data_IF_355252261843
#
_entry.id   IF_355252261843
#
_cell.length_a   1.000
_cell.length_b   1.000
_cell.length_c   1.000
_cell.angle_alpha   90.00
_cell.angle_beta   90.00
_cell.angle_gamma   90.00
#
_symmetry.space_group_name_H-M   'P 1'
#
loop_
_entity.id
_entity.type
_entity.pdbx_description
1 polymer ?
#
# COMPACT_ATOMS: atom_id res chain seq x y z
N UNK A 1 12.55 7.08 -16.73
CA UNK A 1 12.23 8.45 -15.87
C UNK A 1 14.05 9.28 -15.99
N UNK A 2 14.09 10.60 -16.71
CA UNK A 2 15.26 11.08 -16.24
C UNK A 2 15.40 12.06 -15.10
N UNK A 3 16.35 11.99 -14.32
CA UNK A 3 16.29 13.21 -13.33
C UNK A 3 15.86 14.42 -13.23
N UNK A 4 15.67 14.89 -14.63
CA UNK A 4 15.38 16.06 -14.81
C UNK A 4 14.39 16.81 -14.63
N UNK A 5 13.39 15.58 -13.85
CA UNK A 5 12.07 16.27 -13.77
C UNK A 5 11.41 16.78 -12.43
N UNK A 6 12.54 17.05 -11.38
CA UNK A 6 12.14 16.85 -10.14
C UNK A 6 12.70 18.31 -9.60
N UNK A 7 11.80 18.96 -8.75
CA UNK A 7 11.88 20.12 -8.28
C UNK A 7 12.63 19.94 -6.85
N UNK A 8 13.40 19.19 -6.49
CA UNK A 8 13.48 18.90 -5.07
C UNK A 8 14.42 20.21 -4.43
N UNK A 9 14.64 20.59 -2.92
CA UNK A 9 15.26 20.99 -2.18
C UNK A 9 16.21 20.64 -1.48
N UNK A 10 16.70 19.36 -1.37
CA UNK A 10 17.05 18.52 -0.53
C UNK A 10 17.38 16.96 -1.44
N UNK A 11 18.10 16.20 -0.83
CA UNK A 11 18.46 14.75 -1.04
C UNK A 11 17.50 13.97 -0.76
N UNK A 12 16.62 13.34 -1.55
CA UNK A 12 15.92 12.02 -1.71
C UNK A 12 16.33 10.97 -1.74
N UNK A 13 15.68 9.69 -1.33
CA UNK A 13 15.32 8.45 -1.77
C UNK A 13 15.47 8.36 -3.16
N UNK A 14 16.17 7.37 -4.00
CA UNK A 14 16.06 7.46 -5.46
C UNK A 14 14.51 6.32 -5.82
N UNK A 15 13.85 5.44 -4.71
CA UNK A 15 12.79 5.03 -4.40
C UNK A 15 11.75 5.87 -4.55
N UNK A 16 11.68 7.34 -3.56
CA UNK A 16 10.86 8.22 -3.90
C UNK A 16 10.90 9.01 -5.05
N UNK A 17 11.91 9.34 -5.09
CA UNK A 17 12.23 10.34 -6.85
C UNK A 17 11.35 9.64 -7.87
N UNK A 18 11.66 8.12 -7.58
CA UNK A 18 11.25 7.36 -9.06
C UNK A 18 9.80 7.22 -9.21
N UNK A 19 9.23 7.64 -7.48
CA UNK A 19 7.55 7.36 -7.83
C UNK A 19 6.99 8.81 -8.54
N UNK A 20 5.88 7.83 -9.41
CA UNK A 20 4.95 9.00 -9.86
C UNK A 20 3.66 8.40 -10.34
N UNK A 21 3.15 8.80 -10.83
CA UNK A 21 0.95 8.59 -10.57
C UNK A 21 1.03 8.41 -12.39
N UNK A 22 1.87 7.43 -12.96
CA UNK A 22 1.52 7.28 -14.42
C UNK A 22 -0.29 7.24 -14.94
N UNK A 23 -0.63 7.50 -16.22
CA UNK A 23 -1.61 7.01 -16.52
C UNK A 23 -1.82 6.01 -17.73
N UNK A 24 -0.10 5.94 -18.26
CA UNK A 24 -0.22 4.60 -19.21
C UNK A 24 -0.05 3.63 -18.63
N UNK A 25 -0.92 2.59 -18.97
CA UNK A 25 -0.58 1.10 -18.33
C UNK A 25 -0.32 0.11 -19.59
N UNK A 26 0.87 -0.77 -19.81
CA UNK A 26 0.59 -1.89 -19.95
C UNK A 26 -0.72 -3.32 -19.33
N UNK A 27 -0.66 -3.29 -20.45
CA UNK A 27 -2.11 -4.63 -20.39
C UNK A 27 -1.72 -6.18 -19.86
N UNK A 28 -0.51 -6.08 -19.62
CA UNK A 28 -0.10 -7.56 -19.58
C UNK A 28 -0.49 -7.49 -17.72
N UNK A 29 -1.09 -8.96 -17.11
CA UNK A 29 -0.85 -8.99 -16.04
C UNK A 29 0.11 -8.96 -15.08
N UNK A 30 -0.29 -8.82 -13.81
CA UNK A 30 0.81 -8.28 -12.59
C UNK A 30 0.87 -10.02 -11.73
N UNK A 31 2.08 -10.67 -11.95
CA UNK A 31 2.43 -11.94 -11.18
C UNK A 31 1.67 -11.68 -9.40
N UNK A 32 1.07 -12.34 -9.20
CA UNK A 32 0.34 -12.96 -7.56
C UNK A 32 1.33 -12.38 -6.66
N UNK A 33 2.57 -12.87 -6.75
CA UNK A 33 3.48 -12.69 -6.14
C UNK A 33 4.02 -11.49 -5.32
N UNK A 34 3.59 -10.74 -6.64
CA UNK A 34 4.10 -9.15 -6.70
C UNK A 34 3.41 -8.36 -6.32
N UNK A 35 2.17 -8.79 -6.31
CA UNK A 35 0.66 -8.43 -5.68
C UNK A 35 0.35 -8.61 -4.09
N UNK A 36 0.99 -9.45 -4.23
CA UNK A 36 1.04 -10.23 -2.41
C UNK A 36 2.16 -9.45 -1.76
N UNK A 37 3.64 -9.11 -2.63
CA UNK A 37 4.45 -8.56 -1.76
C UNK A 37 3.81 -6.70 -1.60
N UNK A 38 3.14 -6.44 -2.49
CA UNK A 38 2.68 -4.72 -2.43
C UNK A 38 1.61 -4.89 -1.26
N UNK A 39 0.47 -5.51 -1.52
CA UNK A 39 0.05 -5.70 0.19
C UNK A 39 0.43 -6.21 1.21
N UNK A 40 1.73 -7.11 1.35
CA UNK A 40 2.21 -7.09 2.52
C UNK A 40 3.27 -5.79 3.14
N UNK A 41 3.77 -5.02 2.00
CA UNK A 41 3.96 -3.37 2.49
C UNK A 41 3.23 -2.95 2.81
N UNK A 42 1.90 -2.92 2.66
CA UNK A 42 0.93 -2.01 2.97
C UNK A 42 0.56 -2.55 4.34
N UNK A 43 0.64 -3.68 4.60
CA UNK A 43 0.09 -4.44 6.49
C UNK A 43 1.01 -3.98 7.07
N UNK A 44 2.56 -3.66 6.57
CA UNK A 44 3.65 -3.31 7.42
C UNK A 44 3.45 -1.51 7.92
N UNK A 45 2.77 -1.14 7.63
CA UNK A 45 2.91 0.37 7.63
C UNK A 45 2.01 0.55 9.02
N UNK A 46 2.99 1.44 9.82
CA UNK A 46 2.31 1.70 11.21
C UNK A 46 0.79 2.22 11.31
N UNK A 47 0.55 2.33 12.52
CA UNK A 47 -0.59 2.92 12.94
C UNK A 47 -1.29 2.89 14.43
N UNK A 48 -2.18 4.13 14.64
CA UNK A 48 -2.31 4.46 15.71
C UNK A 48 -2.83 2.92 16.65
N UNK A 49 -2.40 2.69 18.13
CA UNK A 49 -2.49 1.73 18.89
C UNK A 49 -1.92 0.05 17.90
N UNK A 50 -1.42 0.40 16.61
CA UNK A 50 -1.24 -1.04 15.52
C UNK A 50 -2.97 -1.43 15.49
N UNK A 51 -3.56 -0.41 15.32
CA UNK A 51 -4.81 -1.22 14.76
C UNK A 51 -5.29 -1.62 13.61
N UNK A 52 -4.61 -0.89 12.54
CA UNK A 52 -4.08 -1.69 11.04
C UNK A 52 -5.45 -1.18 10.45
N UNK A 53 -6.25 -0.22 10.91
CA UNK A 53 -7.30 0.06 9.97
C UNK A 53 -7.74 -0.24 8.58
N UNK A 54 -7.18 -0.37 7.56
CA UNK A 54 -6.93 -0.51 6.26
C UNK A 54 -7.69 -1.66 6.06
N UNK A 55 -8.41 -1.68 4.75
CA UNK A 55 -9.07 -2.60 4.17
C UNK A 55 -8.95 -2.26 2.61
N UNK A 56 -8.31 -3.40 1.83
CA UNK A 56 -8.47 -3.70 0.28
C UNK A 56 -9.13 -4.53 0.08
N UNK A 57 -9.82 -4.31 -1.51
CA UNK A 57 -10.67 -4.61 -2.41
C UNK A 57 -9.54 -4.86 -3.51
N UNK A 58 -8.90 -5.95 -3.71
CA UNK A 58 -8.56 -6.07 -4.64
C UNK A 58 -9.30 -6.88 -6.31
N UNK A 59 -8.91 -6.29 -7.20
CA UNK A 59 -9.92 -6.83 -8.75
C UNK A 59 -8.75 -6.80 -9.30
N UNK A 60 -8.17 -7.94 -9.61
CA UNK A 60 -6.93 -8.36 -10.88
C UNK A 60 -7.90 -8.74 -11.79
N UNK A 61 -8.18 -8.07 -13.00
CA UNK A 61 -8.60 -8.24 -14.45
C UNK A 61 -8.40 -10.06 -14.65
N UNK A 62 -7.63 -10.32 -14.48
CA UNK A 62 -7.30 -11.82 -14.95
C UNK A 62 -7.63 -12.96 -14.16
N UNK A 63 -7.90 -12.37 -12.73
CA UNK A 63 -8.46 -13.40 -11.99
C UNK A 63 -10.13 -13.20 -10.96
N UNK A 64 -10.60 -11.82 -11.26
CA UNK A 64 -11.58 -11.46 -10.95
C UNK A 64 -12.25 -10.77 -11.67
N UNK A 65 -12.25 -10.73 -13.15
CA UNK A 65 -12.79 -10.04 -14.09
C UNK A 65 -13.81 -9.66 -14.03
N UNK A 66 -15.00 -9.84 -13.43
CA UNK A 66 -16.39 -9.21 -13.31
C UNK A 66 -15.90 -8.28 -11.64
N UNK A 67 -15.51 -8.66 -10.76
CA UNK A 67 -15.07 -7.53 -9.89
C UNK A 67 -14.10 -6.19 -10.64
N UNK A 68 -13.35 -6.72 -11.16
CA UNK A 68 -13.00 -5.62 -12.19
C UNK A 68 -13.29 -4.46 -12.71
N UNK A 69 -14.27 -5.28 -13.53
CA UNK A 69 -15.28 -4.29 -14.54
C UNK A 69 -16.39 -3.42 -13.44
N UNK A 70 -16.69 -4.32 -12.47
CA UNK A 70 -17.85 -3.43 -11.45
C UNK A 70 -17.14 -2.14 -10.69
N UNK A 71 -16.14 -2.39 -10.39
CA UNK A 71 -15.04 -1.21 -10.08
C UNK A 71 -14.82 -0.34 -11.01
N UNK A 72 -14.39 -0.82 -12.21
CA UNK A 72 -13.92 -0.23 -12.77
C UNK A 72 -15.13 0.99 -13.46
N UNK A 73 -16.42 0.55 -13.62
CA UNK A 73 -17.56 1.41 -14.09
C UNK A 73 -17.78 1.98 -13.05
N UNK A 74 -17.54 2.32 -11.97
CA UNK A 74 -17.70 3.39 -10.57
C UNK A 74 -16.42 4.33 -11.01
N UNK A 75 -15.67 4.26 -11.95
CA UNK A 75 -14.72 5.09 -11.56
C UNK A 75 -15.63 6.64 -12.44
N UNK A 76 -14.56 7.88 -12.40
CA UNK A 76 -15.02 8.71 -13.06
C UNK A 76 -14.96 9.02 -14.74
N UNK A 77 -15.56 9.17 -15.37
CA UNK A 77 -15.22 9.35 -17.37
C UNK A 77 -13.69 9.43 -17.41
N UNK A 78 -13.44 10.71 -16.75
CA UNK A 78 -12.00 10.58 -16.99
C UNK A 78 -10.94 10.00 -16.39
N UNK A 79 -11.42 9.16 -15.48
CA UNK A 79 -10.65 8.06 -15.02
C UNK A 79 -10.44 6.90 -16.02
N UNK A 80 -11.49 6.80 -16.38
CA UNK A 80 -12.17 5.52 -17.55
C UNK A 80 -11.22 5.54 -18.28
N UNK A 81 -10.79 6.55 -19.12
CA UNK A 81 -10.23 6.75 -20.61
C UNK A 81 -8.66 6.01 -20.49
N UNK A 82 -8.09 6.02 -19.54
CA UNK A 82 -6.79 5.27 -19.22
C UNK A 82 -6.78 4.16 -18.35
N UNK A 83 -7.88 4.55 -16.97
CA UNK A 83 -7.62 2.83 -16.42
C UNK A 83 -7.81 1.85 -16.82
N UNK A 84 -8.50 1.78 -17.84
CA UNK A 84 -9.33 0.77 -18.45
C UNK A 84 -8.32 -0.45 -19.22
N UNK A 85 -6.65 0.50 -18.85
CA UNK A 85 -5.60 -0.87 -19.57
C UNK A 85 -4.65 -1.13 -18.20
N UNK A 86 -5.15 -0.80 -17.16
CA UNK A 86 -4.56 -0.98 -15.52
C UNK A 86 -5.12 -2.55 -15.34
N UNK A 87 -4.83 -3.69 -15.09
CA UNK A 87 -4.36 -5.01 -14.79
C UNK A 87 -5.23 -5.03 -13.41
N UNK A 88 -4.67 -4.34 -12.50
CA UNK A 88 -5.39 -4.54 -11.18
C UNK A 88 -6.07 -2.98 -10.77
N UNK A 89 -6.99 -3.08 -10.15
CA UNK A 89 -7.28 -1.90 -9.66
C UNK A 89 -7.68 -2.60 -8.36
N UNK A 90 -7.45 -1.38 -7.10
CA UNK A 90 -7.22 -1.83 -5.14
C UNK A 90 -8.26 -0.59 -4.61
N UNK A 91 -9.24 -1.03 -4.12
CA UNK A 91 -10.21 -0.10 -3.39
C UNK A 91 -9.64 -0.12 -2.05
N UNK A 92 -8.72 1.21 -1.87
CA UNK A 92 -8.38 1.37 0.21
C UNK A 92 -9.57 1.65 0.35
N UNK A 93 -10.15 0.92 1.88
CA UNK A 93 -11.15 1.32 2.68
C UNK A 93 -10.55 1.52 4.27
N UNK A 94 -11.06 2.28 4.75
CA UNK A 94 -10.31 2.64 6.54
C UNK A 94 -11.55 2.46 7.00
N UNK A 95 -11.58 1.82 8.25
CA UNK A 95 -12.08 1.15 9.07
C UNK A 95 -12.72 2.68 10.23
N UNK A 96 -13.79 3.07 10.06
CA UNK A 96 -14.19 4.12 10.95
C UNK A 96 -14.23 3.96 12.34
N UNK A 97 -14.17 2.91 12.85
CA UNK A 97 -13.89 2.61 14.56
C UNK A 97 -12.77 1.66 14.60
N UNK A 98 -11.90 1.37 15.83
CA UNK A 98 -10.93 0.92 16.46
C UNK A 98 -11.46 -0.65 16.40
N UNK A 99 -10.83 -1.46 16.25
CA UNK A 99 -11.01 -2.54 16.45
C UNK A 99 -10.77 -3.34 17.78
N UNK A 100 -10.02 -2.59 18.95
CA UNK A 100 -9.70 -3.26 20.12
C UNK A 100 -11.04 -2.74 21.04
N UNK A 101 -11.60 -2.13 21.25
CA UNK A 101 -12.71 -0.91 22.07
C UNK A 101 -13.80 -0.59 20.79
N UNK A 102 -13.74 -0.87 19.43
CA UNK A 102 -15.05 -0.46 18.96
C UNK A 102 -15.53 1.51 18.82
N UNK A 103 -14.37 1.80 19.53
CA UNK A 103 -14.58 3.65 19.63
C UNK A 103 -14.41 4.20 18.10
N UNK A 104 -14.51 5.12 17.72
CA UNK A 104 -14.44 5.98 17.00
C UNK A 104 -13.36 6.32 16.44
N UNK A 105 -12.38 6.02 14.87
CA UNK A 105 -10.81 5.73 14.72
C UNK A 105 -10.57 7.22 14.16
N UNK A 106 -10.55 8.37 15.05
CA UNK A 106 -10.05 9.50 14.20
C UNK A 106 -8.74 9.42 13.37
N UNK A 107 -8.12 8.42 13.08
CA UNK A 107 -6.68 8.46 12.52
C UNK A 107 -6.96 7.05 11.23
N UNK A 108 -8.28 6.37 11.38
CA UNK A 108 -8.52 5.27 10.42
C UNK A 108 -8.09 5.89 8.67
N UNK A 109 -8.48 7.28 8.54
CA UNK A 109 -7.75 7.40 7.04
C UNK A 109 -6.22 7.66 7.10
N UNK A 110 -5.39 8.57 8.11
CA UNK A 110 -4.36 8.83 8.17
C UNK A 110 -3.61 7.33 7.75
N UNK A 111 -4.17 6.78 8.67
CA UNK A 111 -3.22 5.30 8.81
C UNK A 111 -3.27 4.63 7.08
N UNK A 112 -4.54 4.48 6.59
CA UNK A 112 -4.73 3.82 5.65
C UNK A 112 -3.81 4.61 4.42
N UNK A 113 -3.57 5.97 4.80
CA UNK A 113 -3.17 6.55 3.86
C UNK A 113 -1.67 6.31 3.63
N UNK A 114 -0.82 6.13 4.98
CA UNK A 114 0.32 5.44 5.05
C UNK A 114 0.49 4.47 3.99
N UNK A 115 -0.27 3.00 5.14
CA UNK A 115 -0.22 1.82 4.16
C UNK A 115 -0.62 2.02 2.88
N UNK A 116 -1.27 2.76 2.24
CA UNK A 116 -1.37 2.98 0.57
C UNK A 116 0.03 3.16 0.03
N UNK A 117 0.86 4.55 0.75
CA UNK A 117 1.84 4.81 0.34
C UNK A 117 3.29 3.96 0.20
N UNK A 118 3.08 2.65 1.39
CA UNK A 118 3.96 1.45 1.17
C UNK A 118 3.56 0.61 0.13
N UNK A 119 2.06 0.43 -0.63
CA UNK A 119 2.15 -0.13 -1.06
C UNK A 119 2.52 0.11 -2.74
N UNK A 120 2.44 1.72 -2.68
CA UNK A 120 3.16 2.38 -3.94
C UNK A 120 4.73 2.29 -3.80
N UNK A 121 5.13 2.06 -2.81
CA UNK A 121 6.62 2.40 -2.85
C UNK A 121 7.48 0.82 -3.36
N UNK A 122 6.79 -0.20 -2.78
CA UNK A 122 6.95 -1.74 -2.78
C UNK A 122 6.73 -1.84 -4.49
N UNK A 123 5.58 -1.29 -5.26
CA UNK A 123 5.62 -1.56 -6.65
C UNK A 123 6.31 -1.17 -7.31
N UNK A 124 6.66 0.41 -7.08
CA UNK A 124 7.77 0.99 -7.48
C UNK A 124 9.55 -0.27 -7.52
N UNK A 125 8.90 -0.56 -6.50
CA UNK A 125 10.88 -1.34 -6.41
C UNK A 125 10.17 -2.91 -7.06
N UNK A 126 9.29 -3.08 -7.66
CA UNK A 126 9.11 -4.22 -8.57
C UNK A 126 9.22 -4.50 -9.84
N UNK A 127 8.84 -2.93 -10.10
CA UNK A 127 9.42 -2.37 -11.59
C UNK A 127 7.76 -2.25 -12.15
N UNK A 128 6.81 -1.69 -11.01
CA UNK A 128 5.28 -1.56 -11.51
C UNK A 128 5.37 -0.15 -10.76
N UNK A 129 4.09 0.12 -11.22
CA UNK A 129 3.49 1.77 -10.85
C UNK A 129 2.45 1.32 -10.26
N UNK A 130 1.87 2.46 -9.40
CA UNK A 130 0.37 2.93 -8.68
C UNK A 130 -0.11 3.99 -9.18
N UNK A 131 -1.53 3.96 -9.61
CA UNK A 131 -1.99 5.87 -9.36
C UNK A 131 -3.43 5.39 -8.97
N UNK A 132 -3.29 6.17 -7.36
CA UNK A 132 -4.76 6.62 -6.77
C UNK A 132 -5.59 7.76 -7.48
N UNK A 133 -6.44 7.26 -6.94
CA UNK A 133 -7.62 8.14 -7.68
C UNK A 133 -8.89 8.47 -6.48
N UNK A 134 -9.46 9.59 -6.39
CA UNK A 134 -10.68 9.75 -5.53
C UNK A 134 -11.65 9.99 -6.28
N UNK A 135 -11.44 10.48 -7.97
CA UNK A 135 -12.92 10.42 -8.93
C UNK A 135 -13.44 9.12 -8.73
N UNK A 136 -13.90 8.40 -8.12
CA UNK A 136 -15.39 7.59 -8.20
C UNK A 136 -16.70 7.73 -7.39
N UNK A 137 -17.72 7.11 -7.58
CA UNK A 137 -19.20 7.08 -7.11
C UNK A 137 -18.74 6.18 -5.89
N UNK A 138 -18.21 6.55 -4.53
CA UNK A 138 -18.57 5.70 -3.66
C UNK A 138 -19.86 4.95 -2.96
N UNK A 139 -20.89 5.87 -3.72
CA UNK A 139 -22.47 4.76 -3.56
C UNK A 139 -22.51 3.61 -4.04
N UNK A 140 -21.64 3.86 -5.66
CA UNK A 140 -21.95 3.03 -6.16
C UNK A 140 -21.58 1.56 -6.04
N UNK A 141 -19.95 2.30 -5.50
CA UNK A 141 -19.01 1.07 -5.53
C UNK A 141 -19.80 0.15 -3.93
N UNK A 142 -20.11 0.90 -3.03
CA UNK A 142 -20.59 0.42 -1.67
C UNK A 142 -22.03 -0.58 -2.37
N UNK A 143 -22.70 -0.35 -3.30
CA UNK A 143 -23.35 -1.00 -3.78
C UNK A 143 -23.25 -2.52 -4.39
N UNK A 144 -22.37 -2.27 -5.51
CA UNK A 144 -21.90 -3.37 -5.75
C UNK A 144 -20.94 -4.38 -5.52
N UNK A 145 -20.59 -4.06 -4.25
CA UNK A 145 -19.55 -4.76 -3.77
C UNK A 145 -19.93 -5.37 -2.08
N UNK A 146 -21.40 -4.61 -1.58
CA UNK A 146 -22.15 -4.63 -0.54
C UNK A 146 -21.01 -4.11 0.87
N UNK A 147 -20.78 -3.41 0.55
CA UNK A 147 -19.21 -2.36 1.45
C UNK A 147 -20.25 -2.16 2.63
N UNK A 148 -19.65 -2.65 4.13
CA UNK A 148 -20.66 -2.11 5.35
C UNK A 148 -20.50 0.00 5.65
N UNK A 149 -21.61 0.40 6.05
CA UNK A 149 -20.93 1.74 6.24
C UNK A 149 -19.92 1.75 7.19
N UNK A 150 -19.36 0.93 8.15
CA UNK A 150 -18.06 1.24 9.28
C UNK A 150 -17.19 1.05 8.12
N UNK A 151 -16.95 1.13 7.00
CA UNK A 151 -15.48 1.63 6.06
C UNK A 151 -15.96 2.73 5.22
N UNK A 152 -14.98 4.05 5.10
CA UNK A 152 -14.59 4.98 4.53
C UNK A 152 -14.11 4.46 3.09
N UNK A 153 -14.38 4.92 2.22
CA UNK A 153 -13.85 4.82 0.81
C UNK A 153 -12.96 5.49 0.57
N UNK A 154 -11.53 5.21 0.51
CA UNK A 154 -10.70 6.04 0.00
C UNK A 154 -10.21 6.50 -0.98
N UNK A 155 -10.09 4.83 -1.91
CA UNK A 155 -9.27 6.00 -2.86
C UNK A 155 -9.74 4.50 -3.56
N UNK A 156 -9.12 4.21 -5.17
CA UNK A 156 -9.20 3.09 -6.42
C UNK A 156 -7.62 3.33 -6.61
N UNK A 157 -7.10 2.41 -6.79
CA UNK A 157 -5.60 2.41 -7.38
C UNK A 157 -5.49 1.57 -8.29
N UNK A 158 -5.65 1.95 -9.87
CA UNK A 158 -4.73 1.60 -11.27
C UNK A 158 -3.22 0.80 -10.17
N UNK A 159 -3.05 0.03 -10.90
CA UNK A 159 -1.85 -1.06 -10.51
C UNK A 159 -1.47 -1.98 -11.72
N UNK A 160 -0.24 -1.54 -12.13
CA UNK A 160 0.14 -2.27 -13.37
C UNK A 160 1.61 -2.19 -13.78
N UNK A 161 2.15 -2.51 -15.10
CA UNK A 161 3.22 -1.84 -15.76
C UNK A 161 3.41 -0.69 -16.22
N UNK A 162 4.82 0.09 -15.90
CA UNK A 162 4.15 1.49 -16.93
C UNK A 162 3.71 1.05 -18.46
N UNK A 163 3.20 1.62 -19.52
CA UNK A 163 2.82 1.43 -20.38
C UNK A 163 3.57 2.46 -21.52
N UNK A 164 3.02 2.46 -22.84
CA UNK A 164 3.84 3.32 -24.07
C UNK A 164 2.71 4.42 -23.63
N UNK A 165 3.23 5.96 -23.65
CA UNK A 165 2.05 7.03 -23.50
C UNK A 165 1.33 7.37 -24.76
N UNK A 166 2.09 6.99 -26.01
CA UNK A 166 1.35 6.38 -27.41
C UNK A 166 0.41 6.06 -27.45
N UNK A 167 -0.40 5.28 -26.25
CA UNK A 167 -1.73 4.78 -26.11
C UNK A 167 -2.69 5.72 -25.17
N UNK A 168 -2.11 7.05 -24.97
CA UNK A 168 -2.75 8.01 -24.40
C UNK A 168 -3.57 9.03 -25.44
N UNK A 169 -4.82 9.34 -25.25
CA UNK A 169 -5.15 10.60 -25.61
C UNK A 169 -4.45 11.83 -25.54
N UNK A 170 -4.26 12.98 -26.29
CA UNK A 170 -3.58 14.16 -26.60
C UNK A 170 -3.42 14.91 -24.71
N UNK A 171 -4.36 15.20 -24.19
CA UNK A 171 -4.89 15.96 -23.18
C UNK A 171 -4.08 14.88 -22.12
N UNK A 172 -4.07 13.55 -21.68
CA UNK A 172 -3.96 12.73 -20.95
C UNK A 172 -2.36 12.25 -21.13
N UNK A 173 -1.51 12.32 -22.24
CA UNK A 173 -0.85 12.11 -22.74
C UNK A 173 0.31 13.98 -22.36
N UNK A 174 -0.12 14.98 -22.76
CA UNK A 174 0.66 15.66 -21.89
C UNK A 174 0.25 15.62 -20.53
N UNK A 175 0.02 15.65 -19.34
CA UNK A 175 -0.42 15.62 -18.43
C UNK A 175 0.60 14.04 -17.46
N UNK A 176 0.60 12.77 -18.56
CA UNK A 176 1.64 11.91 -18.15
C UNK A 176 3.57 12.41 -18.65
N UNK A 177 3.84 13.29 -19.67
CA UNK A 177 4.87 13.84 -19.84
C UNK A 177 5.48 15.21 -19.33
N UNK A 178 4.27 15.97 -18.20
CA UNK A 178 4.29 16.63 -17.68
C UNK A 178 5.61 16.71 -16.32
N UNK A 179 6.25 17.50 -16.08
CA UNK A 179 7.49 17.38 -15.27
C UNK A 179 6.57 17.76 -13.60
N UNK A 180 6.97 16.88 -12.69
CA UNK A 180 6.69 16.97 -11.50
C UNK A 180 6.90 17.79 -10.56
N UNK A 181 6.14 19.02 -10.59
CA UNK A 181 6.19 20.17 -9.49
C UNK A 181 5.90 19.61 -8.13
N UNK A 182 6.60 20.33 -6.80
CA UNK A 182 5.67 20.56 -5.65
C UNK A 182 6.01 21.98 -5.32
N UNK A 183 5.35 21.82 -4.17
CA UNK A 183 5.44 23.23 -3.42
C UNK A 183 6.76 23.41 -2.90
N UNK A 184 7.31 24.81 -2.58
CA UNK A 184 8.54 25.07 -2.14
C UNK A 184 8.42 24.38 -0.40
N UNK A 185 10.02 24.35 0.13
CA UNK A 185 9.44 23.54 1.60
C UNK A 185 9.09 24.07 2.44
N UNK A 186 9.48 26.02 2.35
CA UNK A 186 8.84 26.62 3.66
C UNK A 186 7.28 26.88 3.46
N UNK A 187 6.87 27.11 2.06
CA UNK A 187 5.13 26.33 2.40
C UNK A 187 4.22 25.15 3.15
N UNK A 188 5.38 24.61 3.00
CA UNK A 188 5.00 22.89 3.83
C UNK A 188 5.10 22.73 5.46
N UNK A 189 6.76 23.35 5.24
CA UNK A 189 7.50 23.47 6.77
C UNK A 189 7.67 24.93 7.49
N UNK A 190 7.22 24.44 8.62
CA UNK A 190 7.51 25.85 9.50
C UNK A 190 8.71 26.00 10.35
N UNK A 191 9.34 26.66 10.57
CA UNK A 191 10.48 26.54 11.74
C UNK A 191 10.33 27.14 13.02
N UNK A 192 9.50 26.22 14.24
CA UNK A 192 9.26 26.71 15.53
C UNK A 192 7.72 27.50 15.62
N UNK A 193 7.08 28.37 14.85
CA UNK A 193 6.29 28.44 14.88
C UNK A 193 5.01 29.27 13.56
N UNK A 194 4.03 29.18 13.17
CA UNK A 194 3.39 29.34 11.78
C UNK A 194 3.62 30.63 11.25
N UNK A 195 4.29 30.50 10.03
CA UNK A 195 4.35 31.71 8.94
C UNK A 195 5.64 31.92 9.06
N UNK A 196 6.91 31.10 9.72
CA UNK A 196 8.25 31.10 9.39
C UNK A 196 8.19 29.90 8.75
N UNK A 197 8.40 29.80 7.82
CA UNK A 197 9.39 28.96 6.69
C UNK A 197 10.40 27.84 6.89
N UNK A 198 10.17 26.87 6.83
CA UNK A 198 11.35 26.39 7.51
C UNK A 198 12.53 26.31 6.02
N UNK A 199 13.44 26.81 6.33
CA UNK A 199 14.74 27.16 5.25
C UNK A 199 15.54 26.52 4.99
N UNK A 200 16.32 25.69 4.03
CA UNK A 200 17.10 24.89 3.84
C UNK A 200 18.10 25.82 3.85
N UNK A 201 19.25 25.28 5.02
CA UNK A 201 20.90 26.08 4.68
C UNK A 201 21.67 26.24 3.11
N UNK A 202 21.79 27.30 2.83
CA UNK A 202 22.85 27.47 1.60
C UNK A 202 24.59 26.90 1.90
N UNK A 203 24.95 26.95 3.33
CA UNK A 203 25.75 26.03 3.55
C UNK A 203 26.14 24.55 3.55
N UNK A 204 24.59 24.10 3.55
CA UNK A 204 24.57 22.88 3.03
C UNK A 204 25.11 22.20 1.39
N UNK A 205 25.67 22.58 0.77
CA UNK A 205 26.19 23.14 -0.26
C UNK A 205 25.59 22.41 -1.57
N UNK A 206 24.39 22.01 -1.44
CA UNK A 206 23.29 21.76 -1.63
C UNK A 206 22.49 22.52 -2.68
N UNK A 207 23.29 22.94 -4.12
CA UNK A 207 22.34 23.22 -5.07
C UNK A 207 22.06 22.48 -6.15
N UNK A 208 20.32 22.57 -6.11
CA UNK A 208 19.48 21.90 -6.37
C UNK A 208 20.19 21.44 -8.23
N UNK A 209 20.63 20.20 -8.15
CA UNK A 209 20.93 20.16 -9.91
C UNK A 209 19.72 19.46 -10.58
N UNK A 210 19.01 20.83 -11.01
CA UNK A 210 18.53 20.82 -11.87
C UNK A 210 19.45 20.11 -13.44
N UNK A 211 18.72 19.03 -13.70
CA UNK A 211 19.17 18.10 -14.90
C UNK A 211 20.91 18.11 -15.07
N UNK A 212 21.18 17.09 -14.79
CA UNK A 212 21.96 16.23 -15.33
C UNK A 212 21.84 14.82 -15.10
N UNK A 213 21.76 13.99 -16.59
CA UNK A 213 21.33 13.11 -16.67
C UNK A 213 22.56 11.78 -15.83
N UNK A 214 21.95 10.65 -15.38
CA UNK A 214 22.25 9.33 -15.73
C UNK A 214 21.36 8.65 -16.70
N UNK A 215 21.89 7.52 -17.36
CA UNK A 215 21.29 6.79 -18.51
C UNK A 215 20.96 5.45 -17.69
N UNK A 216 19.83 4.91 -18.28
CA UNK A 216 18.84 3.86 -17.14
C UNK A 216 19.57 2.31 -17.47
N UNK A 217 20.40 2.10 -16.46
CA UNK A 217 20.20 0.48 -16.36
C UNK A 217 19.36 0.26 -15.15
N UNK A 218 19.31 -0.87 -15.67
CA UNK A 218 17.49 -1.60 -14.39
C UNK A 218 18.26 -1.60 -13.13
N UNK A 219 17.60 -1.43 -12.20
CA UNK A 219 18.05 -1.07 -10.97
C UNK A 219 17.72 -2.11 -10.09
N UNK A 220 18.77 -3.40 -9.85
CA UNK A 220 18.99 -4.16 -8.93
C UNK A 220 19.00 -3.68 -8.01
N UNK A 221 17.74 -3.51 -7.26
CA UNK A 221 17.94 -3.17 -5.56
C UNK A 221 18.41 -4.74 -5.13
N UNK A 222 19.73 -4.86 -5.01
CA UNK A 222 20.33 -5.78 -4.19
C UNK A 222 19.62 -5.27 -2.60
N UNK A 223 18.71 -6.36 -1.99
CA UNK A 223 18.72 -6.55 -0.72
C UNK A 223 20.28 -6.87 0.31
N UNK A 224 21.17 -6.29 0.18
CA UNK A 224 22.33 -6.60 0.95
C UNK A 224 21.45 -6.59 2.69
N UNK A 225 21.50 -7.61 2.81
CA UNK A 225 21.28 -8.24 4.28
C UNK A 225 22.73 -7.44 4.97
N UNK A 226 22.01 -7.28 5.91
CA UNK A 226 22.89 -5.98 6.98
C UNK A 226 23.27 -6.98 7.79
N UNK A 227 23.67 -8.40 7.82
CA UNK A 227 24.27 -9.42 8.59
C UNK A 227 25.56 -8.82 9.05
N UNK A 228 26.27 -7.88 9.99
CA UNK A 228 27.08 -7.88 10.60
C UNK A 228 27.45 -9.36 10.96
N UNK A 229 28.43 -10.16 11.19
CA UNK A 229 28.15 -11.36 12.17
C UNK A 229 29.42 -10.88 13.34
N UNK A 230 28.47 -10.91 14.43
CA UNK A 230 29.42 -10.99 15.62
C UNK A 230 30.29 -12.18 15.66
N UNK A 231 31.78 -11.60 15.58
CA UNK A 231 32.61 -12.79 16.26
C UNK A 231 33.01 -12.52 17.56
N UNK A 232 32.57 -13.60 18.68
CA UNK A 232 32.64 -14.10 20.10
C UNK A 232 32.44 -15.46 19.75
N UNK A 233 34.29 -15.67 20.29
CA UNK A 233 34.27 -17.09 20.36
C UNK A 233 33.69 -17.58 21.25
N UNK A 234 32.64 -19.27 21.55
CA UNK A 234 32.18 -19.54 22.52
C UNK A 234 32.11 -21.42 21.71
N UNK A 235 33.27 -22.16 21.61
CA UNK A 235 32.48 -23.67 21.03
C UNK A 235 32.02 -24.16 21.94
N UNK A 236 31.09 -25.23 21.33
CA UNK A 236 30.72 -26.56 21.79
C UNK A 236 30.06 -27.44 20.71
N UNK A 237 30.30 -28.37 20.62
CA UNK A 237 29.60 -29.56 19.34
C UNK A 237 28.49 -29.89 19.85
N UNK A 238 27.55 -30.28 19.73
CA UNK A 238 26.41 -30.99 19.88
C UNK A 238 25.71 -31.49 18.72
N UNK A 239 24.78 -32.93 18.17
CA UNK A 239 23.66 -33.09 17.61
C UNK A 239 23.17 -32.80 16.26
N UNK A 240 23.51 -33.83 15.15
CA UNK A 240 22.97 -33.81 14.14
C UNK A 240 21.43 -34.56 14.69
N UNK A 241 19.74 -33.62 13.78
CA UNK A 241 19.12 -34.71 13.93
C UNK A 241 18.44 -33.65 12.73
N UNK A 242 17.94 -35.10 11.74
CA UNK A 242 17.05 -35.02 10.53
C UNK A 242 15.79 -34.46 11.29
N UNK A 243 15.30 -33.30 10.11
CA UNK A 243 13.84 -32.85 9.97
C UNK A 243 13.21 -33.58 9.36
N UNK A 244 12.07 -33.96 8.98
CA UNK A 244 11.42 -34.50 7.57
C UNK A 244 10.62 -33.49 7.47
N UNK A 245 10.30 -33.73 5.90
CA UNK A 245 9.33 -32.65 5.30
C UNK A 245 7.76 -32.81 5.64
N UNK A 246 7.10 -31.31 5.96
CA UNK A 246 5.64 -31.38 6.30
C UNK A 246 5.12 -31.83 4.67
N UNK A 247 3.89 -32.48 4.75
CA UNK A 247 3.29 -32.50 3.62
C UNK A 247 2.67 -31.29 2.82
N UNK A 248 2.43 -31.30 1.65
CA UNK A 248 1.65 -30.00 1.14
C UNK A 248 0.24 -29.35 1.39
N UNK A 249 -0.16 -28.45 1.36
CA UNK A 249 -1.75 -28.44 1.80
C UNK A 249 -2.15 -28.64 0.24
N UNK A 250 -3.31 -29.12 0.54
CA UNK A 250 -4.25 -29.42 -0.56
C UNK A 250 -5.09 -28.09 -1.37
N UNK A 251 -4.82 -27.84 -2.53
CA UNK A 251 -5.72 -27.00 -3.27
C UNK A 251 -7.14 -27.29 -2.76
N UNK A 252 -8.04 -26.26 -2.57
CA UNK A 252 -9.60 -25.85 -2.34
C UNK A 252 -9.98 -25.56 -3.42
N UNK A 253 -10.76 -25.81 -4.24
CA UNK A 253 -11.31 -25.34 -5.21
C UNK A 253 -12.60 -24.33 -4.45
N UNK A 254 -12.79 -23.15 -5.48
CA UNK A 254 -13.58 -22.31 -4.92
C UNK A 254 -14.66 -21.58 -6.05
N UNK A 255 -15.88 -21.96 -5.99
CA UNK A 255 -17.06 -21.63 -6.98
C UNK A 255 -17.68 -20.85 -6.17
N UNK A 256 -17.80 -19.29 -7.02
CA UNK A 256 -18.72 -18.64 -6.62
C UNK A 256 -18.71 -17.31 -5.28
N UNK A 257 -17.91 -16.96 -5.01
CA UNK A 257 -17.90 -15.89 -3.63
C UNK A 257 -18.35 -14.55 -4.09
N UNK A 258 -19.51 -14.19 -3.37
CA UNK A 258 -19.87 -12.95 -2.36
C UNK A 258 -18.69 -12.64 -1.74
N UNK A 259 -18.38 -11.74 -1.79
CA UNK A 259 -17.28 -10.97 -1.00
C UNK A 259 -17.70 -11.21 0.76
N UNK A 260 -17.13 -12.31 1.63
CA UNK A 260 -17.64 -12.02 3.12
C UNK A 260 -16.89 -11.14 3.64
N UNK A 261 -17.40 -9.86 3.68
CA UNK A 261 -16.98 -8.50 4.88
C UNK A 261 -16.76 -9.66 5.96
N UNK A 262 -15.41 -9.80 6.80
CA UNK A 262 -15.42 -10.60 7.73
C UNK A 262 -15.91 -10.45 8.99
N UNK A 263 -16.47 -11.10 9.95
CA UNK A 263 -17.11 -11.11 10.96
C UNK A 263 -15.87 -9.98 12.13
N UNK A 264 -16.52 -9.54 13.03
CA UNK A 264 -15.20 -9.21 13.83
C UNK A 264 -14.70 -9.97 14.57
N UNK A 265 -13.54 -10.51 15.11
CA UNK A 265 -12.83 -11.03 15.59
C UNK A 265 -12.97 -10.64 16.89
N UNK A 266 -14.09 -11.02 17.60
CA UNK A 266 -14.23 -10.98 19.05
C UNK A 266 -13.37 -12.23 19.39
N UNK A 267 -12.18 -11.88 20.12
CA UNK A 267 -11.05 -12.39 21.02
C UNK A 267 -11.79 -12.25 22.50
N UNK A 268 -12.83 -13.81 22.40
CA UNK A 268 -12.79 -14.08 23.91
C UNK A 268 -11.84 -14.71 24.62
N UNK A 269 -11.28 -14.59 25.75
CA UNK A 269 -10.44 -14.98 26.26
C UNK A 269 -11.28 -16.30 26.74
N UNK A 270 -10.57 -17.10 25.76
CA UNK A 270 -10.80 -18.88 27.18
C UNK A 270 -9.96 -19.33 28.14
N UNK A 271 -10.94 -18.93 29.10
CA UNK A 271 -10.16 -19.23 30.14
C UNK A 271 -10.96 -20.62 30.52
N UNK A 272 -8.98 -21.91 30.26
CA UNK A 272 -9.41 -22.88 30.97
C UNK A 272 -8.37 -22.86 32.51
N UNK A 273 -9.37 -22.53 33.56
CA UNK A 273 -9.04 -23.30 34.77
C UNK A 273 -8.36 -24.20 34.64
N UNK A 274 -7.36 -24.26 35.76
CA UNK A 274 -7.66 -25.30 36.96
C UNK A 274 -8.24 -25.04 38.48
N UNK A 275 -8.99 -26.19 38.91
CA UNK A 275 -9.15 -26.59 40.37
C UNK A 275 -9.36 -25.73 41.70
N UNK A 276 -9.80 -26.19 42.06
CA UNK A 276 -10.47 -25.55 43.75
C UNK A 276 -12.08 -25.32 44.22
N UNK A 277 -13.15 -26.55 44.30
CA UNK A 277 -14.59 -26.60 44.90
C UNK A 277 -13.73 -26.43 46.15
N UNK A 278 -14.20 -25.32 46.95
CA UNK A 278 -14.73 -25.55 48.73
C UNK A 278 -16.00 -25.37 48.61
N UNK A 279 -16.93 -25.92 49.59
CA UNK A 279 -17.86 -26.10 49.63
C UNK A 279 -17.97 -25.37 51.37
N UNK A 280 -19.57 -24.18 50.69
CA UNK A 280 -19.47 -23.63 52.61
C UNK A 280 -21.00 -22.73 52.35
N UNK A 281 -21.67 -23.34 52.53
CA UNK A 281 -23.70 -22.91 53.14
C UNK A 281 -23.25 -21.91 53.36
N UNK A 282 -24.61 -21.29 53.33
CA UNK A 282 -25.12 -19.73 54.11
C UNK A 282 -26.32 -19.07 53.96
N UNK A 283 -27.71 -19.39 53.70
CA UNK A 283 -29.08 -18.79 53.74
C UNK A 283 -28.78 -17.19 54.79
N UNK A 284 -29.53 -16.58 53.83
CA UNK A 284 -30.82 -15.67 53.49
C UNK A 284 -30.86 -14.34 52.54
#
# INVERSE_FOLDING_TARGET
MSRERLNVQAPVHELIAARWSPRAFDARPVETEKLASCLEAARWAPSCYNDQPWRFLVADRHQEGEAWQRLFDCLSPGNQTWARRAPVLILACAATRFGHNGQPNRWAQYDTGQAMMSLVLQAIALGLAAHQMGGFDAGRVRQAFAIPDEYDLMSVAALGYPGDPAVLDEETRQRELASHQRKPLEEIAFAGRRGLGFMVPDSLGWKAKVGQSACPGTIRISIRTWLKPWSGLGSRAGGCSTWAPAPAPRRCPWPGGAFRWWPPMSLRPRWIGPGGWRSGKGWR
#
